data_IF_148667316106
#
_entry.id   IF_148667316106
#
_cell.length_a   1.000
_cell.length_b   1.000
_cell.length_c   1.000
_cell.angle_alpha   90.00
_cell.angle_beta   90.00
_cell.angle_gamma   90.00
#
_symmetry.space_group_name_H-M   'P 1'
#
loop_
_entity.id
_entity.type
_entity.pdbx_description
1 polymer ?
#
# COMPACT_ATOMS: atom_id res chain seq x y z
N UNK A 1 -2.59 -10.99 -10.87
CA UNK A 1 -1.46 -10.47 -11.54
C UNK A 1 -1.84 -11.06 -13.14
N UNK A 2 -1.76 -11.76 -13.59
CA UNK A 2 -1.59 -12.67 -14.73
C UNK A 2 -2.91 -11.78 -15.82
N UNK A 3 -4.46 -11.87 -15.20
CA UNK A 3 -4.95 -11.59 -16.27
C UNK A 3 -4.74 -9.93 -16.13
N UNK A 4 -4.62 -9.29 -15.42
CA UNK A 4 -4.87 -7.56 -15.48
C UNK A 4 -3.09 -7.47 -16.62
N UNK A 5 -2.01 -8.12 -16.80
CA UNK A 5 -1.01 -8.26 -17.36
C UNK A 5 -1.37 -8.31 -18.54
N UNK A 6 -1.95 -9.46 -18.68
CA UNK A 6 -2.49 -10.11 -20.34
C UNK A 6 -3.50 -8.79 -20.94
N UNK A 7 -3.91 -8.10 -20.35
CA UNK A 7 -5.16 -7.20 -20.85
C UNK A 7 -4.60 -5.54 -20.81
N UNK A 8 -3.54 -5.48 -19.56
CA UNK A 8 -2.94 -4.11 -20.48
C UNK A 8 -2.11 -3.83 -21.45
N UNK A 9 -0.97 -4.90 -20.90
CA UNK A 9 0.79 -5.25 -21.97
C UNK A 9 0.28 -6.15 -22.88
N UNK A 10 -0.62 -7.12 -23.03
CA UNK A 10 -0.86 -8.06 -23.85
C UNK A 10 -0.26 -9.49 -23.99
N UNK A 11 -0.39 -10.50 -24.56
CA UNK A 11 0.53 -11.40 -24.34
C UNK A 11 2.18 -12.01 -24.44
N UNK A 12 2.43 -12.63 -23.66
CA UNK A 12 4.53 -12.37 -23.53
C UNK A 12 4.96 -11.24 -22.81
N UNK A 13 4.17 -10.95 -21.63
CA UNK A 13 4.65 -10.11 -20.72
C UNK A 13 4.32 -11.44 -18.77
N UNK A 14 4.43 -12.06 -19.40
CA UNK A 14 3.89 -12.92 -17.95
C UNK A 14 4.87 -12.92 -17.17
N UNK A 15 6.42 -12.24 -17.50
CA UNK A 15 7.33 -12.15 -16.66
C UNK A 15 7.27 -11.21 -15.91
N UNK A 16 6.34 -10.23 -15.94
CA UNK A 16 5.85 -8.99 -15.19
C UNK A 16 4.95 -9.49 -14.15
N UNK A 17 4.31 -10.14 -14.41
CA UNK A 17 3.27 -10.35 -12.95
C UNK A 17 3.96 -10.85 -11.90
N UNK A 18 5.00 -11.63 -11.44
CA UNK A 18 5.69 -11.66 -10.31
C UNK A 18 6.03 -10.48 -9.74
N UNK A 19 7.16 -9.82 -10.75
CA UNK A 19 7.30 -8.37 -10.20
C UNK A 19 6.45 -7.59 -10.21
N UNK A 20 5.28 -7.29 -10.55
CA UNK A 20 4.04 -6.45 -9.75
C UNK A 20 3.86 -6.97 -8.77
N UNK A 21 3.26 -8.08 -8.43
CA UNK A 21 2.60 -9.20 -7.01
C UNK A 21 3.87 -8.28 -5.93
N UNK A 22 5.24 -8.42 -6.38
CA UNK A 22 6.12 -7.94 -5.47
C UNK A 22 6.03 -6.29 -4.94
N UNK A 23 6.11 -5.71 -6.45
CA UNK A 23 6.74 -4.13 -6.20
C UNK A 23 4.90 -3.64 -5.61
N UNK A 24 3.65 -4.25 -5.49
CA UNK A 24 2.42 -4.19 -4.93
C UNK A 24 2.55 -3.95 -3.94
N UNK A 25 3.20 -5.29 -2.71
CA UNK A 25 3.21 -4.66 -1.50
C UNK A 25 4.26 -3.76 -0.90
N UNK A 26 5.50 -3.66 -1.56
CA UNK A 26 6.19 -2.65 -1.42
C UNK A 26 5.38 -1.54 -1.32
N UNK A 27 4.51 -1.04 -2.42
CA UNK A 27 3.68 0.11 -2.54
C UNK A 27 3.11 0.31 -1.59
N UNK A 28 1.94 -1.18 -0.86
CA UNK A 28 1.58 -0.50 0.18
C UNK A 28 2.19 0.05 1.38
N UNK A 29 3.24 -0.64 2.00
CA UNK A 29 3.91 0.30 2.63
C UNK A 29 4.39 1.47 2.31
N UNK A 30 5.00 1.98 1.27
CA UNK A 30 5.47 3.05 0.80
C UNK A 30 4.26 3.90 1.30
N UNK A 31 2.76 3.83 0.89
CA UNK A 31 1.89 4.46 1.15
C UNK A 31 1.67 4.56 2.45
N UNK A 32 1.76 3.68 2.94
CA UNK A 32 1.60 3.82 4.48
C UNK A 32 2.44 4.53 5.37
N UNK A 33 3.67 4.54 4.48
CA UNK A 33 4.90 5.73 5.24
C UNK A 33 4.64 7.18 5.07
N UNK A 34 3.53 7.30 3.64
CA UNK A 34 3.19 8.98 4.38
C UNK A 34 2.46 9.59 4.88
N UNK A 35 1.89 8.46 6.28
CA UNK A 35 1.61 9.72 7.35
C UNK A 35 2.46 10.09 7.86
N UNK A 36 3.82 9.46 8.18
CA UNK A 36 5.11 10.03 8.52
C UNK A 36 5.11 11.40 8.30
N UNK A 37 5.46 11.82 7.01
CA UNK A 37 5.70 13.06 6.77
C UNK A 37 4.26 14.01 7.28
N UNK A 38 3.43 13.72 7.31
CA UNK A 38 2.10 14.30 8.05
C UNK A 38 2.45 14.50 9.51
N UNK A 39 2.58 14.08 10.23
CA UNK A 39 2.80 14.19 11.76
C UNK A 39 4.59 15.16 11.83
N UNK A 40 5.51 14.73 10.97
CA UNK A 40 6.58 15.50 11.03
C UNK A 40 6.23 16.83 10.75
N UNK A 41 5.72 17.22 10.08
CA UNK A 41 5.08 18.50 9.19
C UNK A 41 4.29 19.18 10.20
N UNK A 42 3.00 18.40 11.34
CA UNK A 42 2.34 19.44 12.18
C UNK A 42 2.92 19.03 13.74
N UNK A 43 4.37 18.66 14.00
CA UNK A 43 4.87 18.84 14.89
C UNK A 43 6.13 19.64 14.32
N UNK A 44 6.07 20.71 13.35
CA UNK A 44 7.48 21.23 12.78
C UNK A 44 8.76 20.39 13.43
N UNK A 45 9.27 19.82 12.96
CA UNK A 45 10.16 18.59 12.97
C UNK A 45 10.76 17.98 11.56
N UNK A 46 10.36 19.13 10.69
CA UNK A 46 11.05 18.91 9.07
C UNK A 46 12.15 18.52 9.26
N UNK A 47 13.18 18.87 9.79
CA UNK A 47 14.89 18.67 9.88
C UNK A 47 14.80 17.31 10.48
N UNK A 48 13.72 16.99 11.33
CA UNK A 48 13.97 15.20 11.52
C UNK A 48 13.80 14.80 10.42
N UNK A 49 12.59 15.11 9.43
CA UNK A 49 12.02 13.89 8.67
C UNK A 49 13.23 14.17 7.58
N UNK A 50 13.72 15.47 7.12
CA UNK A 50 15.11 15.57 6.27
C UNK A 50 15.69 14.23 6.35
N UNK A 51 16.48 14.33 7.57
CA UNK A 51 17.82 13.26 7.80
C UNK A 51 17.02 11.88 8.07
N UNK A 52 15.58 11.28 7.95
CA UNK A 52 15.07 9.72 8.22
C UNK A 52 14.73 9.93 6.38
N UNK A 53 14.60 10.94 5.68
CA UNK A 53 14.67 10.76 4.47
C UNK A 53 15.58 10.04 3.89
N UNK A 54 16.55 11.07 4.14
CA UNK A 54 18.14 10.84 3.15
C UNK A 54 18.62 9.95 3.71
N UNK A 55 18.40 8.88 4.74
CA UNK A 55 18.97 8.10 5.43
C UNK A 55 18.17 6.52 4.30
N UNK A 56 16.56 6.79 4.80
CA UNK A 56 16.14 6.10 3.86
C UNK A 56 16.25 5.94 2.38
N UNK A 57 16.24 6.71 1.49
CA UNK A 57 16.51 6.63 0.62
C UNK A 57 17.95 6.57 -0.04
N UNK A 58 18.99 6.60 1.04
CA UNK A 58 20.35 5.55 0.62
C UNK A 58 20.17 3.84 1.38
N UNK A 59 19.32 3.94 2.01
CA UNK A 59 19.45 1.97 2.61
C UNK A 59 18.29 1.78 0.90
N UNK A 60 17.66 2.49 0.34
CA UNK A 60 16.73 2.24 -0.55
C UNK A 60 17.46 1.61 -2.23
N UNK A 61 18.33 2.83 -2.04
CA UNK A 61 19.38 2.59 -3.20
C UNK A 61 20.01 1.43 -2.95
N UNK A 62 20.86 1.11 -2.21
CA UNK A 62 21.50 0.24 -1.88
C UNK A 62 20.70 -0.92 -1.57
N UNK A 63 19.61 -1.11 -0.81
CA UNK A 63 18.29 -2.74 -1.15
C UNK A 63 18.29 -2.10 -3.06
N UNK A 64 18.12 -1.82 -3.56
CA UNK A 64 18.30 -1.72 -5.25
C UNK A 64 18.90 -2.32 -6.20
N UNK A 65 20.51 -1.15 -5.55
CA UNK A 65 21.54 -2.24 -6.25
C UNK A 65 21.53 -3.47 -5.98
N UNK A 66 21.47 -4.40 -4.40
CA UNK A 66 21.56 -5.56 -4.19
C UNK A 66 20.89 -6.38 -4.80
N UNK A 67 19.71 -5.96 -5.25
CA UNK A 67 18.68 -6.85 -6.08
C UNK A 67 18.93 -6.65 -7.26
N UNK A 68 19.58 -5.38 -7.66
CA UNK A 68 19.91 -5.76 -9.62
C UNK A 68 20.44 -7.03 -9.65
N UNK A 69 22.04 -7.29 -8.89
CA UNK A 69 22.68 -8.61 -9.23
C UNK A 69 22.03 -9.36 -9.16
N UNK A 70 20.68 -9.90 -8.74
CA UNK A 70 19.66 -10.83 -9.21
C UNK A 70 18.72 -10.55 -10.00
N UNK A 71 18.93 -9.41 -11.04
CA UNK A 71 17.98 -9.17 -12.08
C UNK A 71 17.06 -8.62 -12.05
N UNK A 72 15.63 -8.58 -12.32
CA UNK A 72 14.70 -7.79 -12.32
C UNK A 72 13.85 -7.98 -11.13
N UNK A 73 13.53 -9.42 -10.95
CA UNK A 73 13.17 -10.23 -9.56
C UNK A 73 13.37 -9.69 -8.57
N UNK A 74 15.01 -8.89 -8.44
CA UNK A 74 15.69 -9.36 -7.49
C UNK A 74 15.76 -7.59 -7.42
N UNK A 75 15.60 -6.66 -8.35
CA UNK A 75 15.28 -5.33 -8.04
C UNK A 75 14.00 -5.14 -7.38
N UNK A 76 12.73 -5.85 -7.97
CA UNK A 76 11.44 -5.46 -6.98
C UNK A 76 11.74 -6.08 -5.82
N UNK A 77 12.18 -7.35 -5.31
CA UNK A 77 12.33 -7.44 -4.12
C UNK A 77 13.54 -6.40 -3.14
N UNK A 78 13.94 -6.03 -3.99
CA UNK A 78 15.31 -5.20 -2.99
C UNK A 78 14.56 -3.53 -3.08
N UNK A 79 13.54 -3.43 -4.52
CA UNK A 79 12.91 -2.10 -3.45
C UNK A 79 11.50 -2.34 -2.69
N UNK A 80 11.04 -3.87 -2.80
CA UNK A 80 9.57 -3.93 -1.74
C UNK A 80 10.69 -3.80 -0.17
N UNK A 81 11.65 -4.25 -0.24
CA UNK A 81 12.31 -4.45 1.35
C UNK A 81 12.90 -3.35 1.52
N UNK A 82 13.03 -2.68 0.90
CA UNK A 82 13.57 -0.93 0.92
C UNK A 82 12.73 -0.45 1.70
N UNK A 83 11.31 -0.56 1.12
CA UNK A 83 9.96 0.51 1.26
C UNK A 83 9.28 -0.43 2.95
N UNK A 84 9.70 -1.78 3.05
CA UNK A 84 9.69 -2.08 4.38
C UNK A 84 10.40 -1.70 5.52
N UNK A 85 11.45 -1.69 5.19
CA UNK A 85 13.10 -1.24 6.16
C UNK A 85 12.63 0.09 6.37
N UNK A 86 12.36 1.21 5.41
CA UNK A 86 11.75 2.47 5.61
C UNK A 86 10.56 2.79 6.38
N UNK A 87 9.55 2.33 6.42
CA UNK A 87 8.61 2.01 7.37
C UNK A 87 8.30 2.05 8.59
N UNK A 88 9.47 0.60 8.92
CA UNK A 88 9.69 0.35 10.54
C UNK A 88 11.03 1.27 10.82
N UNK A 89 12.22 2.03 9.85
CA UNK A 89 12.71 2.98 10.88
C UNK A 89 11.83 4.31 11.38
N UNK A 90 11.09 4.52 10.00
CA UNK A 90 10.00 5.71 10.52
C UNK A 90 8.94 5.24 11.93
N UNK A 91 8.43 4.06 12.09
CA UNK A 91 7.79 3.69 13.13
C UNK A 91 8.42 3.43 14.15
N UNK A 92 9.37 2.85 14.59
CA UNK A 92 9.99 2.06 16.03
C UNK A 92 11.74 3.18 16.30
N UNK A 93 11.70 4.33 14.72
CA UNK A 93 13.08 4.75 15.60
C UNK A 93 13.00 6.55 15.12
N UNK A 94 12.04 6.78 14.49
CA UNK A 94 11.87 7.96 14.32
C UNK A 94 11.01 8.76 14.90
N UNK A 95 9.68 7.98 15.25
CA UNK A 95 8.57 9.01 16.01
C UNK A 95 8.72 8.63 17.12
N UNK A 96 9.32 7.54 17.95
CA UNK A 96 9.58 7.74 19.48
C UNK A 96 10.63 8.88 19.78
N UNK A 97 11.04 9.33 18.52
CA UNK A 97 12.51 10.68 19.11
C UNK A 97 11.68 11.87 18.87
N UNK A 98 10.35 12.09 18.79
CA UNK A 98 9.64 13.47 18.90
C UNK A 98 8.70 13.34 19.72
N UNK A 99 8.57 11.75 20.45
CA UNK A 99 7.75 11.61 21.64
C UNK A 99 6.58 11.69 21.67
N UNK A 100 6.22 10.99 20.60
CA UNK A 100 4.85 10.27 19.66
C UNK A 100 4.93 8.96 20.43
N UNK A 101 4.03 8.40 20.71
CA UNK A 101 3.75 6.90 21.16
C UNK A 101 3.60 6.20 19.72
N UNK A 102 4.50 5.20 19.25
CA UNK A 102 4.24 4.36 18.01
C UNK A 102 3.26 3.45 18.14
N UNK A 103 2.32 3.19 19.16
CA UNK A 103 1.03 2.39 19.70
C UNK A 103 -0.12 2.81 18.21
N UNK A 104 -0.54 3.98 18.96
CA UNK A 104 -1.36 4.24 18.11
C UNK A 104 -1.58 4.51 16.81
N UNK A 105 -0.16 5.44 16.04
CA UNK A 105 -0.08 5.28 14.69
C UNK A 105 0.29 3.70 14.12
N UNK A 106 0.65 2.81 15.14
CA UNK A 106 0.67 1.28 14.19
C UNK A 106 -1.05 0.96 13.96
N UNK A 107 -1.59 1.00 15.27
CA UNK A 107 -2.68 0.34 15.31
C UNK A 107 -3.56 1.35 14.10
N UNK A 108 -3.18 2.60 14.35
CA UNK A 108 -3.97 3.08 12.51
C UNK A 108 -3.55 2.49 11.46
N UNK A 109 -2.32 1.90 11.03
CA UNK A 109 -1.87 1.30 9.79
C UNK A 109 -2.20 0.18 9.60
N UNK A 110 -2.42 -0.62 11.00
CA UNK A 110 -2.50 -2.58 11.19
C UNK A 110 -4.30 -2.12 10.25
N UNK A 111 -5.50 -1.26 10.10
CA UNK A 111 -6.96 -1.40 9.77
C UNK A 111 -6.88 -1.25 8.22
N UNK A 112 -5.95 -0.50 7.72
CA UNK A 112 -5.86 -0.51 6.23
C UNK A 112 -5.33 -1.53 5.76
N UNK A 113 -4.11 -1.83 6.34
CA UNK A 113 -3.53 -3.32 5.86
C UNK A 113 -3.97 -4.55 5.35
N UNK A 114 -5.33 -4.81 7.01
CA UNK A 114 -6.07 -5.54 7.42
C UNK A 114 -7.23 -5.57 5.90
N UNK A 115 -7.54 -4.22 5.87
CA UNK A 115 -8.53 -4.37 4.60
C UNK A 115 -7.83 -4.67 3.22
N UNK A 116 -6.85 -4.54 3.25
CA UNK A 116 -6.19 -4.45 1.99
C UNK A 116 -5.79 -6.27 1.51
N UNK A 117 -5.32 -6.76 2.24
CA UNK A 117 -5.21 -7.95 2.64
C UNK A 117 -6.38 -8.52 2.68
N UNK A 118 -7.33 -8.58 3.21
CA UNK A 118 -8.83 -8.98 2.41
C UNK A 118 -9.36 -8.70 1.13
N UNK A 119 -9.22 -7.37 0.67
CA UNK A 119 -9.18 -6.92 -0.82
C UNK A 119 -8.29 -7.94 -1.73
N UNK A 120 -7.12 -8.76 -1.34
CA UNK A 120 -6.24 -8.84 -2.18
C UNK A 120 -6.96 -10.40 -2.41
N UNK A 121 -7.24 -10.80 -0.72
CA UNK A 121 -7.63 -12.68 -0.92
C UNK A 121 -9.01 -12.52 -1.58
N UNK A 122 -9.97 -11.73 -1.79
CA UNK A 122 -11.47 -11.58 -2.09
C UNK A 122 -10.48 -11.39 -3.71
N UNK A 123 -10.04 -10.65 -4.24
CA UNK A 123 -9.95 -10.51 -5.51
C UNK A 123 -9.15 -12.12 -6.44
N UNK A 124 -7.98 -12.38 -4.90
CA UNK A 124 -7.45 -13.84 -5.87
C UNK A 124 -8.63 -14.82 -5.73
N UNK A 125 -9.37 -15.14 -4.89
CA UNK A 125 -10.34 -15.91 -4.65
C UNK A 125 -11.79 -16.02 -6.08
N UNK A 126 -11.97 -14.35 -6.08
CA UNK A 126 -12.82 -14.14 -7.36
C UNK A 126 -12.46 -14.53 -8.67
N UNK A 127 -10.72 -14.37 -9.14
CA UNK A 127 -10.24 -15.10 -10.11
C UNK A 127 -9.80 -16.52 -10.21
N UNK A 128 -10.05 -17.15 -9.21
CA UNK A 128 -10.07 -18.50 -9.42
C UNK A 128 -11.07 -18.91 -9.48
N UNK A 129 -12.59 -18.24 -9.37
CA UNK A 129 -13.68 -18.87 -9.20
C UNK A 129 -14.09 -18.68 -10.64
N UNK A 130 -13.57 -17.47 -11.26
CA UNK A 130 -14.13 -16.72 -12.32
C UNK A 130 -13.19 -17.67 -13.82
N UNK A 131 -12.54 -18.03 -13.37
CA UNK A 131 -11.14 -19.05 -14.20
C UNK A 131 -11.70 -19.14 -15.91
N UNK A 132 -12.88 -19.85 -16.01
CA UNK A 132 -13.92 -19.63 -17.32
C UNK A 132 -13.97 -18.85 -18.29
N UNK A 133 -14.09 -17.55 -17.37
CA UNK A 133 -14.56 -16.70 -18.45
C UNK A 133 -13.31 -15.98 -19.09
N UNK A 134 -13.66 -15.31 -20.06
CA UNK A 134 -12.58 -13.77 -21.04
C UNK A 134 -11.92 -13.33 -19.70
N UNK A 135 -11.12 -12.63 -19.68
CA UNK A 135 -9.66 -12.13 -18.48
C UNK A 135 -10.08 -11.11 -18.29
N UNK A 136 -10.97 -10.36 -19.61
CA UNK A 136 -11.71 -9.20 -19.27
C UNK A 136 -13.06 -9.69 -17.88
N UNK A 137 -13.73 -9.87 -18.55
CA UNK A 137 -15.13 -9.96 -17.58
C UNK A 137 -14.32 -10.33 -16.27
N UNK A 138 -13.64 -11.64 -16.08
CA UNK A 138 -13.23 -12.04 -14.92
C UNK A 138 -12.74 -10.44 -14.29
N UNK A 139 -11.88 -9.84 -15.01
CA UNK A 139 -11.29 -9.23 -13.96
C UNK A 139 -12.65 -7.47 -13.80
N UNK A 140 -13.64 -7.69 -14.54
CA UNK A 140 -14.57 -6.83 -13.64
C UNK A 140 -15.19 -6.95 -13.23
N UNK A 141 -15.48 -8.45 -13.05
CA UNK A 141 -16.38 -8.84 -12.02
C UNK A 141 -15.87 -8.98 -10.52
N UNK A 142 -14.41 -9.22 -10.44
CA UNK A 142 -12.82 -9.16 -9.52
C UNK A 142 -13.34 -7.69 -9.21
N UNK A 143 -13.32 -6.66 -9.79
CA UNK A 143 -13.45 -5.61 -9.15
C UNK A 143 -14.70 -4.97 -9.15
N UNK A 144 -15.75 -5.11 -9.29
CA UNK A 144 -17.23 -5.03 -8.40
C UNK A 144 -17.38 -6.01 -7.49
N UNK A 145 -16.71 -6.74 -7.44
CA UNK A 145 -16.78 -7.71 -5.68
C UNK A 145 -15.83 -7.10 -4.79
N UNK A 146 -14.29 -6.42 -5.02
CA UNK A 146 -14.17 -5.51 -3.81
C UNK A 146 -14.55 -4.74 -3.78
N UNK A 147 -15.36 -3.90 -4.93
CA UNK A 147 -15.95 -2.34 -4.43
C UNK A 147 -17.25 -2.52 -3.37
N UNK A 148 -17.71 -3.87 -3.89
CA UNK A 148 -19.07 -4.43 -2.84
C UNK A 148 -18.31 -4.83 -1.61
N UNK A 149 -17.20 -5.33 -1.42
CA UNK A 149 -16.72 -5.84 -0.38
C UNK A 149 -16.28 -4.43 0.47
N UNK A 150 -15.63 -3.16 -0.03
CA UNK A 150 -15.23 -2.40 0.34
C UNK A 150 -16.95 -1.57 1.11
N UNK A 151 -17.76 -1.25 0.42
CA UNK A 151 -19.31 -1.08 0.52
C UNK A 151 -20.02 -1.76 1.56
N UNK A 152 -19.81 -3.26 1.69
CA UNK A 152 -20.03 -3.97 2.96
C UNK A 152 -19.71 -3.71 4.12
N UNK A 153 -18.02 -3.78 4.11
CA UNK A 153 -17.37 -3.59 5.02
C UNK A 153 -17.34 -1.96 5.99
N UNK A 154 -17.42 -0.85 4.90
CA UNK A 154 -17.40 0.57 5.05
C UNK A 154 -19.34 0.95 5.72
N UNK A 155 -20.10 0.02 5.70
CA UNK A 155 -21.63 -0.05 5.98
C UNK A 155 -21.49 -0.89 7.27
N UNK A 156 -20.99 -1.83 7.41
CA UNK A 156 -20.74 -2.83 8.94
C UNK A 156 -20.10 -2.28 10.04
N UNK A 157 -18.92 -1.42 9.64
CA UNK A 157 -18.24 -1.51 10.59
C UNK A 157 -17.87 0.24 10.62
N UNK A 158 -18.51 0.62 12.33
CA UNK A 158 -18.70 1.54 12.64
C UNK A 158 -17.40 3.12 12.73
N UNK A 159 -16.25 2.31 12.48
CA UNK A 159 -14.93 3.15 12.59
C UNK A 159 -14.99 3.32 11.05
N UNK A 160 -15.23 2.89 9.92
CA UNK A 160 -15.03 3.21 8.69
C UNK A 160 -16.13 4.13 8.38
N UNK A 161 -16.91 4.14 9.03
CA UNK A 161 -18.81 4.93 8.35
C UNK A 161 -18.04 6.44 9.23
N UNK A 162 -17.48 6.57 10.24
CA UNK A 162 -16.85 7.46 11.08
C UNK A 162 -16.13 8.26 10.31
N UNK A 163 -15.05 7.69 9.50
CA UNK A 163 -14.10 8.05 8.63
C UNK A 163 -14.36 8.48 7.34
N UNK A 164 -15.67 7.84 7.13
CA UNK A 164 -16.41 8.36 5.58
C UNK A 164 -17.07 9.49 5.58
N UNK A 165 -17.69 10.04 6.78
CA UNK A 165 -18.59 10.84 7.48
C UNK A 165 -17.49 12.05 7.91
N UNK A 166 -16.52 12.02 8.13
CA UNK A 166 -15.43 12.83 8.43
C UNK A 166 -14.86 13.65 7.18
N UNK A 167 -14.92 12.43 6.22
CA UNK A 167 -14.21 12.92 4.46
C UNK A 167 -15.65 13.97 3.74
N UNK A 168 -16.76 13.34 4.08
CA UNK A 168 -18.31 14.00 3.52
C UNK A 168 -17.81 15.12 4.19
N UNK A 169 -18.32 15.59 5.38
CA UNK A 169 -18.43 16.89 6.03
C UNK A 169 -17.05 17.45 5.47
N UNK A 170 -16.11 17.11 5.35
CA UNK A 170 -14.88 17.84 5.05
C UNK A 170 -14.89 18.63 3.79
N UNK A 171 -15.33 17.54 2.66
CA UNK A 171 -15.47 18.00 1.47
C UNK A 171 -16.80 19.50 1.04
N UNK A 172 -17.82 18.97 2.40
CA UNK A 172 -19.10 19.88 2.30
C UNK A 172 -18.97 21.20 2.82
N UNK A 173 -17.45 21.37 3.82
CA UNK A 173 -16.80 22.96 4.21
C UNK A 173 -16.03 23.16 3.04
N UNK A 174 -15.15 22.60 1.88
CA UNK A 174 -14.50 23.20 1.19
C UNK A 174 -15.27 23.67 0.26
N UNK A 175 -16.84 23.20 -0.21
CA UNK A 175 -17.62 23.32 -1.08
C UNK A 175 -18.50 24.42 -1.08
N UNK A 176 -18.87 25.15 -0.04
CA UNK A 176 -20.01 25.69 0.96
C UNK A 176 -18.99 26.70 1.45
#
# INVERSE_FOLDING_TARGET
>A
ANPLMDLVLGSGWDAAAPIFRILSVGGAFQALSYIYYWVFLSTGRVDMHLRYSLLGRGLMIVAVCVGAIFGSLGTAIGSSVGFVAVWLIYSFVAIPRIGIGTGPLVRSAVRPMVLFAAMFGVASLSLILFQQVPNFVALALAGMVCVVFVGVVALTTKSVRSDLNALVDTCRKVVG
#
